data_IF_204529279019
#
_entry.id   IF_204529279019
#
_cell.length_a   1.000
_cell.length_b   1.000
_cell.length_c   1.000
_cell.angle_alpha   90.00
_cell.angle_beta   90.00
_cell.angle_gamma   90.00
#
_symmetry.space_group_name_H-M   'P 1'
#
loop_
_entity.id
_entity.type
_entity.pdbx_description
1 polymer ?
#
# COMPACT_ATOMS: atom_id res chain seq x y z
N UNK A 1 -29.72 -6.36 38.50
CA UNK A 1 -28.47 -5.53 39.02
C UNK A 1 -27.60 -6.07 37.98
N UNK A 2 -27.52 -5.48 36.92
CA UNK A 2 -26.69 -4.61 36.54
C UNK A 2 -25.14 -4.97 36.26
N UNK A 3 -24.68 -5.27 35.16
CA UNK A 3 -23.08 -5.26 34.28
C UNK A 3 -22.69 -4.41 34.18
N UNK A 4 -22.44 -3.06 35.21
CA UNK A 4 -22.21 -1.87 35.36
C UNK A 4 -21.08 -1.77 35.79
N UNK A 5 -20.70 -2.84 36.96
CA UNK A 5 -19.49 -2.92 37.63
C UNK A 5 -18.03 -3.29 37.73
N UNK A 6 -18.09 -3.91 36.27
CA UNK A 6 -17.17 -4.40 36.07
C UNK A 6 -16.41 -3.46 35.21
N UNK A 7 -16.68 -2.49 34.31
CA UNK A 7 -16.01 -1.38 33.36
C UNK A 7 -15.21 -0.34 34.39
N UNK A 8 -15.07 -0.24 35.93
CA UNK A 8 -14.69 0.52 36.66
C UNK A 8 -12.50 0.37 36.93
N UNK A 9 -12.12 -0.87 36.76
CA UNK A 9 -11.00 -1.03 37.06
C UNK A 9 -9.83 -1.24 36.01
N UNK A 10 -10.13 -0.63 34.76
CA UNK A 10 -8.82 -0.83 33.82
C UNK A 10 -8.52 0.30 33.02
N UNK A 11 -9.05 1.62 33.65
CA UNK A 11 -8.08 2.80 32.46
C UNK A 11 -7.00 2.98 33.19
N UNK A 12 -5.78 2.53 32.70
CA UNK A 12 -4.42 2.98 33.03
C UNK A 12 -4.19 3.91 32.60
N UNK A 13 -4.18 4.85 33.15
CA UNK A 13 -3.37 6.17 32.63
C UNK A 13 -1.85 6.27 32.30
N UNK A 14 -1.80 6.51 30.74
CA UNK A 14 -0.47 6.52 30.07
C UNK A 14 0.62 7.19 30.60
N UNK A 15 0.40 8.13 31.79
CA UNK A 15 0.87 9.54 31.91
C UNK A 15 1.81 9.42 32.93
N UNK A 16 2.36 8.44 33.70
CA UNK A 16 3.27 8.30 34.66
C UNK A 16 4.10 6.94 33.87
N UNK A 17 5.37 7.68 33.68
CA UNK A 17 6.71 7.03 33.60
C UNK A 17 7.64 7.20 32.75
N UNK A 18 7.86 8.10 32.23
CA UNK A 18 9.17 8.62 31.00
C UNK A 18 10.25 9.33 32.15
N UNK A 19 10.84 8.05 32.71
CA UNK A 19 11.93 8.54 33.27
C UNK A 19 13.03 8.03 31.93
N UNK A 20 13.33 9.44 31.58
CA UNK A 20 14.98 9.99 30.61
C UNK A 20 16.12 8.97 31.24
N UNK A 21 16.18 8.06 30.39
CA UNK A 21 17.74 7.48 30.57
C UNK A 21 19.13 8.76 30.12
N UNK A 22 19.98 8.87 30.72
CA UNK A 22 20.83 9.87 30.39
C UNK A 22 21.33 9.63 28.55
N UNK A 23 20.93 10.57 27.34
CA UNK A 23 21.45 10.07 26.62
C UNK A 23 22.27 10.60 26.19
N UNK A 24 23.63 9.13 26.31
CA UNK A 24 24.62 9.04 26.15
C UNK A 24 24.71 8.02 24.81
N UNK A 25 24.72 8.76 23.27
CA UNK A 25 25.21 8.43 22.35
C UNK A 25 25.05 9.83 21.29
N UNK A 26 26.06 10.14 20.70
CA UNK A 26 26.00 11.32 19.68
C UNK A 26 25.43 10.69 18.63
N UNK A 27 24.29 11.58 18.07
CA UNK A 27 23.67 11.09 16.81
C UNK A 27 24.73 10.52 15.94
N UNK A 28 25.16 9.27 15.56
CA UNK A 28 25.86 8.41 14.48
C UNK A 28 26.15 9.49 13.45
N UNK A 29 27.36 10.34 12.73
CA UNK A 29 27.28 11.44 11.81
C UNK A 29 26.92 10.19 10.74
N UNK A 30 25.97 10.28 9.91
CA UNK A 30 25.41 9.62 8.57
C UNK A 30 26.24 10.09 7.81
N UNK A 31 27.56 10.22 7.45
CA UNK A 31 28.36 9.96 6.58
C UNK A 31 27.61 9.29 5.12
N UNK A 32 27.38 9.79 4.24
CA UNK A 32 27.01 9.21 3.11
C UNK A 32 28.08 8.46 2.53
N UNK A 33 27.78 7.03 2.89
CA UNK A 33 28.15 5.89 2.02
C UNK A 33 28.03 6.03 0.78
N UNK A 34 28.80 6.25 -0.19
CA UNK A 34 29.08 6.15 -1.79
C UNK A 34 28.15 4.96 -1.79
N UNK A 35 26.71 4.82 -1.52
CA UNK A 35 25.76 3.77 -1.52
C UNK A 35 25.33 3.35 -3.35
N UNK A 36 26.00 1.85 -3.42
CA UNK A 36 25.87 1.29 -4.53
C UNK A 36 24.70 1.62 -5.24
N UNK A 37 24.57 2.07 -6.78
CA UNK A 37 23.37 2.64 -7.39
C UNK A 37 21.99 1.74 -6.88
N UNK A 38 20.90 2.24 -6.42
CA UNK A 38 19.71 1.70 -6.37
C UNK A 38 19.54 0.82 -8.15
N UNK A 39 19.23 -0.62 -8.26
CA UNK A 39 19.28 -0.84 -9.02
C UNK A 39 17.26 -1.78 -9.48
N UNK A 40 16.56 -0.71 -10.11
CA UNK A 40 15.74 -1.73 -10.28
C UNK A 40 15.39 -2.64 -11.87
N UNK A 41 14.85 -3.65 -11.82
CA UNK A 41 14.34 -4.28 -12.89
C UNK A 41 12.95 -4.33 -12.92
N UNK A 42 12.05 -3.92 -13.78
CA UNK A 42 11.09 -4.05 -14.06
C UNK A 42 10.50 -4.46 -15.59
N UNK A 43 10.28 -5.99 -15.69
CA UNK A 43 10.24 -6.50 -16.75
C UNK A 43 11.42 -6.74 -17.66
N UNK A 44 11.98 -6.30 -19.17
CA UNK A 44 13.03 -5.92 -19.78
C UNK A 44 13.74 -4.93 -19.11
N UNK A 45 13.06 -3.71 -18.73
CA UNK A 45 13.83 -2.47 -18.28
C UNK A 45 14.81 -2.71 -17.49
N UNK A 46 15.57 -2.28 -17.22
CA UNK A 46 16.91 -1.63 -16.13
C UNK A 46 17.16 -0.25 -15.83
N UNK A 47 16.71 0.12 -14.23
CA UNK A 47 16.54 1.31 -13.47
C UNK A 47 17.69 1.37 -13.12
N UNK A 48 18.40 2.62 -13.25
CA UNK A 48 19.67 2.72 -11.77
C UNK A 48 19.07 4.41 -11.45
N UNK A 49 19.11 4.32 -10.26
CA UNK A 49 19.09 5.23 -9.50
C UNK A 49 20.09 6.01 -8.68
N UNK A 50 20.91 7.41 -9.66
CA UNK A 50 21.86 7.95 -9.12
C UNK A 50 21.65 9.49 -9.24
N UNK A 51 22.72 10.56 -8.52
CA UNK A 51 22.30 11.59 -8.52
C UNK A 51 20.45 12.59 -8.26
N UNK A 52 19.94 11.49 -7.46
CA UNK A 52 18.50 11.90 -7.22
C UNK A 52 17.98 11.18 -8.23
N UNK A 53 18.01 10.74 -9.46
CA UNK A 53 16.76 10.88 -10.60
C UNK A 53 17.35 8.89 -11.03
N UNK A 54 16.30 8.56 -12.21
CA UNK A 54 15.91 7.61 -12.44
C UNK A 54 16.19 7.05 -13.61
N UNK A 55 17.42 6.61 -14.14
CA UNK A 55 18.04 6.31 -15.35
C UNK A 55 17.98 5.06 -15.72
N UNK A 56 17.59 4.74 -17.23
CA UNK A 56 17.80 3.43 -17.59
C UNK A 56 19.05 3.14 -18.00
N UNK A 57 19.16 1.90 -17.99
CA UNK A 57 20.16 1.28 -17.81
C UNK A 57 20.56 0.77 -19.33
N UNK A 58 21.68 1.25 -20.06
CA UNK A 58 22.24 1.90 -21.23
C UNK A 58 22.73 3.29 -22.06
N UNK A 59 23.46 2.51 -23.09
CA UNK A 59 24.47 3.76 -23.44
C UNK A 59 23.96 5.48 -23.32
N UNK A 60 24.94 5.70 -22.70
CA UNK A 60 25.03 7.00 -21.89
C UNK A 60 24.42 8.13 -23.14
N UNK A 61 24.44 8.27 -24.50
CA UNK A 61 24.27 9.00 -25.63
C UNK A 61 22.72 9.16 -25.93
N UNK A 62 21.96 8.40 -25.59
CA UNK A 62 20.52 8.69 -26.00
C UNK A 62 19.73 8.46 -25.19
N UNK A 63 19.81 8.94 -23.63
CA UNK A 63 18.87 7.57 -22.47
C UNK A 63 17.98 8.52 -21.84
N UNK A 64 18.47 9.84 -21.62
CA UNK A 64 17.56 10.65 -20.43
C UNK A 64 16.05 11.05 -20.52
N UNK A 65 16.37 11.65 -22.01
CA UNK A 65 14.96 11.81 -22.62
C UNK A 65 13.84 10.99 -22.97
N UNK A 66 14.32 9.91 -23.29
CA UNK A 66 13.56 8.72 -23.60
C UNK A 66 12.95 7.78 -22.52
N UNK A 67 14.20 7.78 -21.17
CA UNK A 67 13.85 7.19 -20.09
C UNK A 67 12.42 8.16 -19.37
N UNK A 68 12.81 9.30 -19.47
CA UNK A 68 11.44 10.05 -18.85
C UNK A 68 10.72 9.86 -19.26
N UNK A 69 10.25 9.82 -20.76
CA UNK A 69 8.88 9.34 -21.31
C UNK A 69 8.10 8.15 -20.98
N UNK A 70 9.23 6.94 -21.17
CA UNK A 70 8.91 5.75 -20.81
C UNK A 70 8.34 5.29 -19.24
N UNK A 71 8.99 6.36 -18.72
CA UNK A 71 8.49 6.51 -16.91
C UNK A 71 6.99 6.64 -16.60
N UNK A 72 6.99 7.77 -17.71
CA UNK A 72 5.74 8.84 -17.50
C UNK A 72 4.31 8.19 -18.39
N UNK A 73 4.63 7.49 -19.56
CA UNK A 73 4.08 6.47 -19.81
C UNK A 73 3.55 5.08 -18.69
N UNK A 74 4.70 5.06 -18.06
CA UNK A 74 4.55 3.68 -17.24
C UNK A 74 3.57 3.82 -16.24
N UNK A 75 3.45 5.08 -15.60
CA UNK A 75 2.90 6.10 -14.75
C UNK A 75 1.26 5.85 -15.07
N UNK A 76 0.92 6.57 -16.43
CA UNK A 76 -0.52 7.24 -16.75
C UNK A 76 -0.80 5.26 -17.58
N UNK A 77 -0.43 4.37 -17.85
CA UNK A 77 -0.86 2.96 -17.57
C UNK A 77 -1.29 2.24 -16.65
N UNK A 78 -0.39 2.55 -15.57
CA UNK A 78 -0.36 1.73 -14.16
C UNK A 78 -2.06 2.84 -13.70
N UNK A 79 -1.77 4.09 -13.83
CA UNK A 79 -2.87 4.62 -12.98
C UNK A 79 -4.47 4.10 -13.64
N UNK A 80 -4.42 3.71 -15.14
CA UNK A 80 -5.42 3.33 -15.68
C UNK A 80 -5.87 2.24 -15.31
N UNK A 81 -4.45 1.15 -15.11
CA UNK A 81 -5.26 -0.32 -14.61
C UNK A 81 -5.43 -0.28 -13.42
N UNK A 82 -4.93 0.62 -12.19
CA UNK A 82 -5.58 1.22 -10.90
C UNK A 82 -6.98 1.18 -10.90
N UNK A 83 -7.56 2.00 -12.02
CA UNK A 83 -9.09 2.61 -12.01
C UNK A 83 -9.60 1.99 -12.60
N UNK A 84 -9.23 0.45 -13.43
CA UNK A 84 -9.93 -0.14 -13.80
C UNK A 84 -10.16 -1.76 -13.06
N UNK A 85 -9.30 -1.74 -12.28
CA UNK A 85 -9.11 -2.35 -10.94
C UNK A 85 -10.21 -2.13 -9.70
N UNK A 86 -10.25 -0.73 -9.97
CA UNK A 86 -11.01 -0.88 -8.52
C UNK A 86 -12.97 -0.92 -9.45
N UNK A 87 -12.76 -0.40 -10.62
CA UNK A 87 -13.95 -0.48 -11.60
C UNK A 87 -14.52 -1.84 -11.38
N UNK A 88 -13.47 -2.96 -11.72
CA UNK A 88 -13.78 -4.60 -11.22
C UNK A 88 -14.36 -4.92 -10.25
N UNK A 89 -13.51 -4.93 -8.90
CA UNK A 89 -13.92 -4.83 -7.76
C UNK A 89 -15.15 -4.38 -7.37
N UNK A 90 -15.98 -3.39 -7.54
CA UNK A 90 -17.14 -2.83 -7.62
C UNK A 90 -18.20 -3.66 -8.42
N UNK A 91 -17.66 -3.80 -9.56
CA UNK A 91 -18.67 -5.33 -10.36
C UNK A 91 -19.01 -6.52 -9.69
N UNK A 92 -17.52 -6.82 -8.66
CA UNK A 92 -17.54 -8.30 -7.94
C UNK A 92 -18.85 -7.74 -6.78
N UNK A 93 -18.19 -7.07 -6.16
CA UNK A 93 -18.74 -6.43 -5.37
C UNK A 93 -20.66 -6.53 -5.07
N UNK A 94 -21.00 -5.87 -6.30
CA UNK A 94 -22.61 -5.66 -7.34
C UNK A 94 -22.85 -6.96 -7.16
N UNK A 95 -22.33 -7.56 -7.97
CA UNK A 95 -22.47 -9.25 -8.33
C UNK A 95 -22.83 -10.16 -7.32
N UNK A 96 -22.21 -10.46 -5.97
CA UNK A 96 -21.71 -10.97 -5.00
C UNK A 96 -23.01 -10.69 -4.21
N UNK A 97 -23.17 -9.35 -3.93
CA UNK A 97 -24.92 -8.89 -3.37
C UNK A 97 -26.09 -9.30 -3.80
N UNK A 98 -26.04 -9.06 -5.51
CA UNK A 98 -26.76 -9.86 -6.03
C UNK A 98 -27.58 -11.46 -5.63
N UNK A 99 -26.17 -12.09 -6.15
CA UNK A 99 -25.83 -13.54 -5.79
C UNK A 99 -26.68 -13.78 -3.98
N UNK A 100 -25.87 -12.86 -3.21
CA UNK A 100 -26.76 -13.34 -1.67
C UNK A 100 -28.14 -12.60 -1.82
N UNK A 101 -28.80 -11.87 -2.61
CA UNK A 101 -30.30 -11.94 -2.72
C UNK A 101 -30.85 -12.59 -3.26
N UNK A 102 -30.48 -13.63 -4.22
CA UNK A 102 -30.94 -14.35 -5.12
C UNK A 102 -31.07 -15.79 -4.37
N UNK A 103 -30.41 -16.16 -3.49
CA UNK A 103 -30.13 -17.25 -2.47
C UNK A 103 -31.00 -17.29 -1.47
N UNK A 104 -31.13 -15.38 -0.80
CA UNK A 104 -32.25 -15.21 -0.12
C UNK A 104 -33.83 -15.61 0.08
N UNK A 105 -34.22 -15.13 -1.64
CA UNK A 105 -35.08 -15.53 -2.07
C UNK A 105 -35.56 -16.94 -2.61
N UNK A 106 -34.53 -17.77 -2.75
CA UNK A 106 -34.61 -19.13 -3.09
C UNK A 106 -35.07 -19.88 -1.60
N UNK A 107 -34.40 -19.37 -0.80
CA UNK A 107 -34.52 -19.74 0.96
C UNK A 107 -35.83 -19.41 1.24
N UNK A 108 -36.35 -18.52 1.08
CA UNK A 108 -37.63 -17.75 1.42
C UNK A 108 -38.81 -18.80 0.85
N UNK A 109 -38.47 -18.78 -0.78
CA UNK A 109 -39.43 -20.06 -1.35
C UNK A 109 -39.75 -21.35 -0.80
N UNK A 110 -38.75 -21.62 -0.61
CA UNK A 110 -38.17 -23.15 0.07
C UNK A 110 -38.82 -23.52 1.54
N UNK A 111 -39.02 -22.34 2.68
CA UNK A 111 -39.64 -22.07 3.30
C UNK A 111 -40.82 -22.32 3.60
N UNK A 112 -41.82 -21.20 2.38
CA UNK A 112 -43.13 -21.37 2.29
C UNK A 112 -43.48 -22.74 1.87
N UNK A 113 -42.85 -23.40 0.91
CA UNK A 113 -43.15 -24.42 0.68
C UNK A 113 -42.77 -25.63 1.08
N UNK A 114 -42.57 -25.82 2.50
CA UNK A 114 -42.59 -26.81 3.91
C UNK A 114 -43.99 -26.26 5.00
#
# INVERSE_FOLDING_TARGET
MSTWENVKKHTRRLSDGFRRSPIKEKPAYFTPQDDDPIHLQLGEAHLIYEGNEWMLDGPVDAGSGRASQALHDLSEKNRILEAENQLLKFKIAVLTDMLAGTKLDMLQLQAHRS
#
